data_IF_942753866110
#
_entry.id   IF_942753866110
#
_cell.length_a   1.000
_cell.length_b   1.000
_cell.length_c   1.000
_cell.angle_alpha   90.00
_cell.angle_beta   90.00
_cell.angle_gamma   90.00
#
_symmetry.space_group_name_H-M   'P 1'
#
loop_
_entity.id
_entity.type
_entity.pdbx_description
1 polymer ?
#
# COMPACT_ATOMS: atom_id res chain seq x y z
N UNK A 1 7.12 8.64 -35.54
CA UNK A 1 7.33 10.06 -34.66
C UNK A 1 7.05 9.04 -32.89
N UNK A 2 8.28 8.79 -32.37
CA UNK A 2 8.52 8.35 -30.90
C UNK A 2 8.02 8.91 -29.72
N UNK A 3 7.18 9.08 -29.45
CA UNK A 3 7.02 10.41 -27.95
C UNK A 3 8.03 10.02 -26.88
N UNK A 4 9.46 10.57 -27.19
CA UNK A 4 10.31 10.22 -26.09
C UNK A 4 9.60 10.78 -24.53
N UNK A 5 9.07 9.74 -23.15
CA UNK A 5 8.48 10.00 -22.46
C UNK A 5 9.63 10.73 -21.24
N UNK A 6 9.32 12.29 -20.72
CA UNK A 6 10.29 12.81 -20.41
C UNK A 6 10.51 12.07 -18.55
N UNK A 7 10.76 10.94 -18.35
CA UNK A 7 11.39 10.49 -17.09
C UNK A 7 12.34 11.56 -16.92
N UNK A 8 12.19 12.62 -16.24
CA UNK A 8 13.42 13.03 -15.66
C UNK A 8 14.08 12.74 -14.12
N UNK A 9 14.71 11.91 -14.85
CA UNK A 9 15.59 11.16 -13.53
C UNK A 9 16.10 12.09 -12.65
N UNK A 10 15.92 12.80 -12.04
CA UNK A 10 16.65 13.33 -10.58
C UNK A 10 17.36 12.29 -10.36
N UNK A 11 18.92 12.61 -9.55
CA UNK A 11 19.33 11.87 -8.86
C UNK A 11 18.39 11.43 -7.65
N UNK A 12 18.92 9.83 -7.37
CA UNK A 12 17.78 9.41 -5.97
C UNK A 12 18.35 10.30 -5.07
N UNK A 13 17.81 11.12 -4.27
CA UNK A 13 17.74 12.00 -3.19
C UNK A 13 17.66 10.72 -2.06
N UNK A 14 18.75 10.51 -0.94
CA UNK A 14 18.41 9.24 0.01
C UNK A 14 17.56 10.03 1.26
N UNK A 15 16.33 9.19 1.20
CA UNK A 15 15.67 9.73 2.33
C UNK A 15 16.19 10.50 3.39
N UNK A 16 15.57 11.38 4.41
CA UNK A 16 15.64 11.37 5.89
C UNK A 16 15.75 10.06 6.65
N UNK A 17 16.47 10.37 7.97
CA UNK A 17 16.12 9.29 8.93
C UNK A 17 14.58 9.47 9.45
N UNK A 18 14.14 10.65 9.48
CA UNK A 18 12.73 10.83 9.86
C UNK A 18 11.45 10.48 8.56
N UNK A 19 11.98 10.17 7.83
CA UNK A 19 11.42 9.50 6.32
C UNK A 19 11.20 8.04 6.61
N UNK A 20 12.85 7.88 7.12
CA UNK A 20 12.84 6.37 7.17
C UNK A 20 11.88 5.87 8.30
N UNK A 21 12.01 6.08 9.32
CA UNK A 21 11.53 5.95 10.37
C UNK A 21 9.80 6.06 10.28
N UNK A 22 9.38 7.10 9.41
CA UNK A 22 7.76 6.97 9.49
C UNK A 22 7.42 6.05 8.42
N UNK A 23 8.47 5.35 7.12
CA UNK A 23 7.77 4.78 6.73
C UNK A 23 8.04 3.33 6.93
N UNK A 24 9.37 2.96 8.06
CA UNK A 24 9.06 1.62 9.03
C UNK A 24 8.08 1.64 9.92
N UNK A 25 6.96 2.95 10.10
CA UNK A 25 6.17 2.60 11.18
C UNK A 25 4.96 2.58 10.40
N UNK A 26 4.71 3.37 8.97
CA UNK A 26 3.90 2.58 8.00
C UNK A 26 4.09 1.45 7.78
N UNK A 27 5.04 0.80 7.76
CA UNK A 27 5.05 -0.68 7.15
C UNK A 27 4.55 -1.63 8.49
N UNK A 28 4.93 -1.09 9.72
CA UNK A 28 3.91 -2.11 10.99
C UNK A 28 2.61 -2.13 10.69
N UNK A 29 2.00 -0.77 10.37
CA UNK A 29 0.49 -0.76 10.20
C UNK A 29 0.01 -1.52 9.47
N UNK A 30 0.49 -1.81 8.18
CA UNK A 30 0.54 -2.84 7.22
C UNK A 30 0.67 -3.81 7.54
N UNK A 31 1.82 -4.48 8.11
CA UNK A 31 2.23 -5.78 8.83
C UNK A 31 0.90 -6.04 9.55
N UNK A 32 0.64 -5.43 10.30
CA UNK A 32 -0.38 -5.83 11.13
C UNK A 32 -1.83 -5.99 11.04
N UNK A 33 -2.19 -5.00 9.73
CA UNK A 33 -3.06 -4.69 8.63
C UNK A 33 -3.41 -6.12 8.25
N UNK A 34 -2.70 -6.36 7.72
CA UNK A 34 -2.11 -8.28 7.05
C UNK A 34 -2.36 -9.19 7.95
N UNK A 35 -1.67 -9.43 8.91
CA UNK A 35 -1.77 -9.85 9.72
C UNK A 35 -3.46 -10.23 10.74
N UNK A 36 -4.02 -9.24 10.34
CA UNK A 36 -5.60 -8.98 11.34
C UNK A 36 -7.08 -9.81 10.33
N UNK A 37 -6.01 -9.15 8.94
CA UNK A 37 -7.29 -9.59 7.65
C UNK A 37 -6.83 -10.94 6.91
N UNK A 38 -5.70 -11.17 6.99
CA UNK A 38 -4.65 -12.77 6.79
C UNK A 38 -6.28 -13.90 7.49
N UNK A 39 -7.41 -13.16 7.04
CA UNK A 39 -8.41 -14.59 7.50
C UNK A 39 -7.40 -16.08 6.35
N UNK A 40 -8.00 -16.82 7.73
CA UNK A 40 -7.58 -18.18 6.80
C UNK A 40 -8.36 -18.81 5.68
N UNK A 41 -9.48 -17.61 5.32
CA UNK A 41 -10.69 -18.13 4.40
C UNK A 41 -10.10 -17.38 2.93
N UNK A 42 -9.15 -16.84 3.16
CA UNK A 42 -8.94 -16.13 1.47
C UNK A 42 -8.56 -17.42 0.86
N UNK A 43 -9.14 -17.91 0.02
CA UNK A 43 -8.66 -19.29 -0.75
C UNK A 43 -8.00 -18.65 -2.10
N UNK A 44 -6.43 -19.32 -2.47
CA UNK A 44 -5.85 -18.76 -3.27
C UNK A 44 -6.24 -19.24 -4.65
N UNK A 45 -6.62 -18.36 -5.48
CA UNK A 45 -7.23 -18.34 -6.71
C UNK A 45 -6.40 -18.12 -7.64
N UNK A 46 -5.37 -19.30 -7.91
CA UNK A 46 -4.53 -19.05 -9.01
C UNK A 46 -5.32 -18.83 -10.89
N UNK A 47 -6.38 -19.20 -10.87
CA UNK A 47 -7.06 -18.83 -12.06
C UNK A 47 -8.36 -18.06 -11.92
N UNK A 48 -8.14 -17.02 -11.44
CA UNK A 48 -8.84 -15.69 -11.62
C UNK A 48 -8.93 -15.43 -12.72
N UNK A 49 -10.12 -14.60 -13.12
CA UNK A 49 -10.40 -14.30 -14.18
C UNK A 49 -9.34 -12.52 -14.43
N UNK A 50 -9.48 -12.39 -13.36
CA UNK A 50 -9.34 -10.51 -13.33
C UNK A 50 -7.03 -10.73 -12.89
N UNK A 51 -7.21 -11.55 -12.76
CA UNK A 51 -5.37 -11.83 -12.67
C UNK A 51 -4.67 -11.41 -13.92
N UNK A 52 -3.71 -10.11 -13.77
CA UNK A 52 -2.58 -10.14 -14.60
C UNK A 52 -1.67 -10.89 -15.49
N UNK A 53 -1.70 -11.49 -16.40
CA UNK A 53 -1.00 -12.42 -16.79
C UNK A 53 0.61 -12.96 -16.57
N UNK A 54 0.98 -11.65 -16.03
CA UNK A 54 2.49 -11.48 -16.08
C UNK A 54 2.93 -11.55 -14.24
N UNK A 55 1.93 -11.78 -13.24
CA UNK A 55 2.07 -10.95 -11.76
C UNK A 55 1.97 -12.64 -11.31
N UNK A 56 2.88 -13.25 -10.32
CA UNK A 56 3.60 -14.18 -9.92
C UNK A 56 3.05 -14.05 -8.32
N UNK A 57 2.48 -13.18 -8.09
CA UNK A 57 2.14 -12.25 -6.71
C UNK A 57 1.03 -12.74 -6.34
N UNK A 58 0.79 -14.37 -5.77
CA UNK A 58 -0.75 -14.38 -4.70
C UNK A 58 -0.80 -14.32 -3.57
N UNK A 59 0.07 -13.77 -2.54
CA UNK A 59 0.44 -13.43 -1.44
C UNK A 59 -0.12 -11.77 -1.44
N UNK A 60 -0.62 -11.16 -2.69
CA UNK A 60 -1.43 -9.61 -1.97
C UNK A 60 -2.77 -9.90 -2.72
N UNK A 61 -3.29 -10.65 -2.50
CA UNK A 61 -4.96 -10.88 -2.85
C UNK A 61 -6.10 -10.19 -1.56
N UNK A 62 -5.26 -9.74 -0.51
CA UNK A 62 -5.72 -8.82 0.32
C UNK A 62 -5.23 -7.24 0.13
N UNK A 63 -4.07 -6.94 -0.28
CA UNK A 63 -3.99 -5.79 -1.21
C UNK A 63 -4.43 -5.36 -2.22
N UNK A 64 -5.24 -6.24 -2.68
CA UNK A 64 -6.27 -6.22 -4.27
C UNK A 64 -7.13 -5.51 -3.70
N UNK A 65 -8.11 -6.53 -2.56
CA UNK A 65 -9.19 -6.52 -2.57
C UNK A 65 -10.09 -7.00 -0.78
N UNK A 66 -9.44 -5.91 -0.27
CA UNK A 66 -10.05 -6.04 1.46
C UNK A 66 -11.32 -5.95 1.77
N UNK A 67 -12.00 -6.20 2.70
CA UNK A 67 -13.18 -5.33 3.17
C UNK A 67 -13.60 -3.88 3.05
N UNK A 68 -14.25 -3.10 2.86
CA UNK A 68 -14.47 -2.50 2.59
C UNK A 68 -14.66 -1.24 3.63
N UNK A 69 -14.90 -1.75 5.13
CA UNK A 69 -14.75 -1.18 6.09
C UNK A 69 -12.89 -1.34 6.68
N UNK A 70 -12.24 -2.67 6.68
CA UNK A 70 -11.09 -2.82 6.63
C UNK A 70 -9.87 -1.63 6.43
N UNK A 71 -10.16 -1.01 4.97
CA UNK A 71 -9.47 -0.13 4.18
C UNK A 71 -9.57 1.14 5.20
N UNK A 72 -10.69 1.43 5.56
CA UNK A 72 -10.80 2.47 6.50
C UNK A 72 -9.49 2.92 7.51
N UNK A 73 -9.71 1.57 8.07
CA UNK A 73 -8.93 1.71 9.71
C UNK A 73 -7.51 2.08 8.67
N UNK A 74 -6.98 1.65 8.05
CA UNK A 74 -5.42 1.20 7.17
C UNK A 74 -4.89 2.98 7.28
N UNK A 75 -6.34 3.39 6.26
CA UNK A 75 -6.44 4.68 5.96
C UNK A 75 -5.85 5.88 6.49
N UNK A 76 -6.91 5.67 7.69
CA UNK A 76 -6.50 6.66 8.90
C UNK A 76 -5.35 6.95 9.62
N UNK A 77 -4.71 5.57 9.96
CA UNK A 77 -3.67 5.01 10.92
C UNK A 77 -2.26 6.01 9.43
N UNK A 78 -3.00 5.50 8.12
CA UNK A 78 -1.39 5.77 7.74
C UNK A 78 -1.30 7.31 7.74
N UNK A 79 -2.73 7.87 7.47
CA UNK A 79 -2.89 9.61 7.60
C UNK A 79 -2.24 10.31 9.02
N UNK A 80 -2.92 9.85 10.19
CA UNK A 80 -2.21 9.99 10.96
C UNK A 80 -0.32 9.98 10.84
N UNK A 81 0.16 9.14 10.91
CA UNK A 81 1.82 8.43 10.49
C UNK A 81 2.15 10.03 9.83
N UNK A 82 1.35 10.32 9.21
CA UNK A 82 1.80 11.57 7.91
C UNK A 82 1.66 13.02 8.03
N UNK A 83 0.75 12.80 9.24
CA UNK A 83 0.29 14.30 9.74
C UNK A 83 -0.73 15.03 9.07
N UNK A 84 -1.69 13.96 8.86
CA UNK A 84 -2.71 14.43 7.74
C UNK A 84 -4.04 13.98 8.95
N UNK A 85 -4.96 14.80 8.23
CA UNK A 85 -6.51 14.61 9.09
C UNK A 85 -6.59 13.25 8.72
N UNK A 86 -7.04 12.36 10.11
CA UNK A 86 -7.43 10.94 9.33
C UNK A 86 -8.76 10.61 9.04
N UNK A 87 -9.41 11.39 8.67
CA UNK A 87 -10.69 11.13 8.57
C UNK A 87 -11.09 11.72 6.79
N UNK A 88 -10.18 12.96 6.42
CA UNK A 88 -10.48 13.92 5.21
C UNK A 88 -8.81 13.66 4.22
N UNK A 89 -7.53 13.01 5.03
CA UNK A 89 -6.32 12.98 4.58
C UNK A 89 -5.86 14.46 3.87
N UNK A 90 -6.72 15.65 4.72
CA UNK A 90 -5.69 16.86 4.33
C UNK A 90 -4.60 16.94 5.49
N UNK A 91 -4.35 18.00 5.09
CA UNK A 91 -2.76 19.12 5.81
C UNK A 91 -3.56 19.58 7.33
N UNK A 92 -3.40 18.97 8.36
CA UNK A 92 -3.76 19.95 9.22
C UNK A 92 -2.63 20.94 9.47
#
# INVERSE_FOLDING_TARGET
MTRERPWRRGRPVRPSQAQVERLRALSGVHADWVNRNLDASVEFQPDAPERPEVSDYNLHYLDVNPPADAEQEFHEQARTLFGLDPETGRRV
#
